data_IF_189508812491
#
_entry.id   IF_189508812491
#
_cell.length_a   1.000
_cell.length_b   1.000
_cell.length_c   1.000
_cell.angle_alpha   90.00
_cell.angle_beta   90.00
_cell.angle_gamma   90.00
#
_symmetry.space_group_name_H-M   'P 1'
#
loop_
_entity.id
_entity.type
_entity.pdbx_description
1 polymer ?
#
# COMPACT_ATOMS: atom_id res chain seq x y z
N UNK A 1 6.43 -4.14 24.19
CA UNK A 1 5.81 -4.65 22.51
C UNK A 1 5.49 -5.69 22.55
N UNK A 2 4.71 -6.23 22.00
CA UNK A 2 4.19 -7.63 21.28
C UNK A 2 4.36 -7.68 20.00
N UNK A 3 5.06 -8.86 19.25
CA UNK A 3 5.77 -9.15 18.01
C UNK A 3 4.85 -10.63 17.40
N UNK A 4 4.14 -10.32 16.41
CA UNK A 4 3.51 -11.28 15.41
C UNK A 4 4.18 -11.12 13.95
N UNK A 5 3.97 -12.03 13.37
CA UNK A 5 4.55 -12.14 11.60
C UNK A 5 2.83 -12.53 10.79
N UNK A 6 2.77 -11.94 9.45
CA UNK A 6 1.75 -12.07 8.89
C UNK A 6 2.85 -13.12 7.73
N UNK A 7 2.34 -14.13 7.46
CA UNK A 7 2.75 -15.09 6.47
C UNK A 7 1.17 -14.82 5.49
N UNK A 8 1.84 -14.40 4.05
CA UNK A 8 0.94 -14.51 3.15
C UNK A 8 -0.06 -15.94 3.00
N UNK A 9 -1.12 -15.84 3.28
CA UNK A 9 -2.05 -16.95 3.09
C UNK A 9 -1.61 -17.94 1.69
N UNK A 10 -1.78 -19.47 1.57
CA UNK A 10 -1.02 -19.94 0.27
C UNK A 10 -1.67 -20.15 -0.85
N UNK A 11 -1.68 -18.58 -1.32
CA UNK A 11 -2.33 -18.14 -2.71
C UNK A 11 -0.86 -18.22 -3.52
N UNK A 12 -0.50 -19.11 -4.05
CA UNK A 12 0.84 -19.36 -5.27
C UNK A 12 1.49 -17.99 -5.51
N UNK A 13 2.36 -17.60 -4.54
CA UNK A 13 3.10 -16.68 -3.95
C UNK A 13 3.74 -15.43 -5.52
N UNK A 14 3.68 -16.70 -6.39
CA UNK A 14 4.24 -15.70 -7.78
C UNK A 14 3.03 -15.33 -8.69
N UNK A 15 1.49 -15.79 -7.98
CA UNK A 15 0.64 -15.26 -8.59
C UNK A 15 0.77 -13.37 -7.94
N UNK A 16 0.92 -13.55 -6.84
CA UNK A 16 0.75 -12.29 -6.20
C UNK A 16 2.08 -11.06 -6.45
N UNK A 17 3.00 -11.70 -6.82
CA UNK A 17 4.23 -11.22 -7.06
C UNK A 17 3.99 -10.98 -8.93
N UNK A 18 3.31 -11.53 -9.14
CA UNK A 18 3.07 -11.13 -10.63
C UNK A 18 1.72 -9.66 -10.93
N UNK A 19 0.60 -10.09 -10.25
CA UNK A 19 -0.31 -9.07 -9.21
C UNK A 19 -0.01 -7.67 -9.04
N UNK A 20 1.54 -7.88 -7.88
CA UNK A 20 2.04 -5.98 -7.74
C UNK A 20 2.66 -5.45 -9.00
N UNK A 21 3.21 -6.14 -9.69
CA UNK A 21 4.09 -5.39 -10.95
C UNK A 21 2.53 -4.58 -12.05
N UNK A 22 1.52 -4.86 -11.67
CA UNK A 22 0.28 -4.60 -12.10
C UNK A 22 0.24 -2.79 -11.47
N UNK A 23 0.11 -2.67 -10.32
CA UNK A 23 0.20 -1.24 -10.03
C UNK A 23 1.43 -0.68 -9.71
N UNK A 24 2.65 -1.20 -9.55
CA UNK A 24 3.84 -0.71 -10.11
C UNK A 24 4.00 -0.16 -11.30
N UNK A 25 3.28 -0.73 -11.86
CA UNK A 25 3.29 -0.12 -13.86
C UNK A 25 2.39 0.97 -13.65
N UNK A 26 1.30 0.80 -13.19
CA UNK A 26 -0.12 1.84 -13.27
C UNK A 26 0.65 3.20 -12.51
N UNK A 27 0.97 3.08 -11.27
CA UNK A 27 1.88 3.94 -9.93
C UNK A 27 3.01 4.86 -11.19
N UNK A 28 3.65 4.12 -11.78
CA UNK A 28 4.44 5.21 -12.43
C UNK A 28 3.98 6.01 -13.84
N UNK A 29 2.59 5.74 -14.03
CA UNK A 29 1.83 6.16 -15.33
C UNK A 29 1.75 7.51 -14.85
N UNK A 30 2.01 8.79 -15.67
CA UNK A 30 1.30 10.26 -15.60
C UNK A 30 0.16 10.81 -16.27
N UNK A 31 -0.73 10.89 -15.34
CA UNK A 31 -2.21 11.18 -16.00
C UNK A 31 -2.87 12.33 -15.74
N UNK A 32 -2.19 13.69 -15.79
CA UNK A 32 -3.13 14.80 -14.97
C UNK A 32 -4.42 15.04 -15.05
N UNK A 33 -5.05 14.17 -15.98
CA UNK A 33 -6.44 14.33 -15.90
C UNK A 33 -7.21 13.19 -15.85
N UNK A 34 -6.77 11.88 -15.49
CA UNK A 34 -7.51 10.88 -15.36
C UNK A 34 -7.02 10.20 -14.44
N UNK A 35 -7.63 9.55 -13.18
CA UNK A 35 -7.78 7.93 -12.69
C UNK A 35 -8.20 7.33 -13.44
N UNK A 36 -7.19 5.80 -12.93
CA UNK A 36 -7.68 4.46 -13.80
C UNK A 36 -8.18 3.66 -12.42
N UNK A 37 -9.60 3.14 -12.92
CA UNK A 37 -9.92 2.04 -12.56
C UNK A 37 -9.83 0.89 -13.23
N UNK A 38 -9.44 -0.46 -12.56
CA UNK A 38 -8.45 -1.45 -13.14
C UNK A 38 -9.59 -2.67 -12.55
N UNK A 39 -9.83 -3.80 -13.87
CA UNK A 39 -10.49 -4.70 -13.09
C UNK A 39 -8.87 -6.06 -13.89
N UNK A 40 -8.24 -6.80 -13.18
CA UNK A 40 -7.70 -8.00 -13.21
C UNK A 40 -8.60 -9.15 -13.36
N UNK A 41 -8.79 -9.46 -14.93
CA UNK A 41 -9.36 -10.96 -15.45
C UNK A 41 -8.77 -11.85 -15.15
N UNK A 42 -7.35 -11.78 -15.79
CA UNK A 42 -6.89 -13.10 -15.99
C UNK A 42 -5.01 -12.54 -15.41
N UNK A 43 -4.50 -13.15 -14.55
CA UNK A 43 -3.01 -13.15 -13.78
C UNK A 43 -2.29 -13.99 -15.25
N UNK A 44 -1.51 -13.92 -15.56
CA UNK A 44 -0.27 -14.26 -16.79
C UNK A 44 0.75 -14.88 -16.12
N UNK A 45 1.12 -16.49 -16.60
CA UNK A 45 2.01 -17.15 -16.19
C UNK A 45 3.09 -16.57 -16.05
N UNK A 46 3.60 -15.42 -16.55
CA UNK A 46 4.65 -14.43 -16.75
C UNK A 46 4.52 -13.23 -16.52
N UNK A 47 6.18 -12.88 -16.56
CA UNK A 47 6.60 -10.97 -15.62
C UNK A 47 5.36 -10.42 -16.68
N UNK A 48 4.70 -9.15 -16.04
CA UNK A 48 3.75 -8.27 -16.84
C UNK A 48 4.67 -7.50 -17.68
N UNK A 49 4.88 -7.50 -18.54
CA UNK A 49 5.00 -6.18 -19.92
C UNK A 49 4.60 -4.58 -19.74
N UNK A 50 5.38 -4.43 -17.86
CA UNK A 50 5.27 -3.01 -17.56
C UNK A 50 5.26 -1.96 -18.21
N UNK A 51 6.63 -2.11 -18.81
CA UNK A 51 6.85 -0.95 -19.95
C UNK A 51 6.07 -0.58 -21.30
N UNK A 52 5.64 -1.98 -21.76
CA UNK A 52 4.61 -2.04 -22.40
C UNK A 52 3.29 -1.17 -22.50
N UNK A 53 2.36 -2.24 -20.99
CA UNK A 53 1.69 -1.81 -20.41
C UNK A 53 1.20 -0.03 -20.70
N UNK A 54 2.27 0.44 -19.34
CA UNK A 54 2.81 1.91 -19.74
C UNK A 54 2.18 2.70 -20.99
N UNK A 55 3.40 2.52 -21.63
CA UNK A 55 3.18 3.16 -22.82
C UNK A 55 2.17 3.28 -23.75
N UNK A 56 1.14 2.13 -23.45
CA UNK A 56 -0.01 1.64 -24.19
C UNK A 56 -1.12 2.68 -23.86
N UNK A 57 -1.20 2.51 -22.58
CA UNK A 57 -2.16 3.35 -21.61
C UNK A 57 -1.68 4.44 -21.34
N UNK A 58 -0.61 5.74 -21.30
CA UNK A 58 0.02 6.58 -21.45
C UNK A 58 -0.77 7.38 -22.72
N UNK A 59 -0.42 6.48 -24.02
CA UNK A 59 -0.99 7.49 -25.32
C UNK A 59 -2.57 6.85 -25.40
N UNK A 60 -3.13 5.47 -24.70
CA UNK A 60 -4.61 6.21 -24.85
C UNK A 60 -5.42 7.04 -24.13
N UNK A 61 -4.66 7.02 -22.66
CA UNK A 61 -5.50 8.64 -21.71
C UNK A 61 -5.01 9.56 -22.68
N UNK A 62 -3.63 9.83 -23.11
CA UNK A 62 -3.19 11.27 -24.06
C UNK A 62 -4.45 11.36 -24.94
N UNK A 63 -5.16 10.24 -25.32
CA UNK A 63 -5.70 10.59 -26.79
C UNK A 63 -7.28 10.68 -26.20
N UNK A 64 -7.96 10.93 -25.37
CA UNK A 64 -9.07 11.03 -24.50
C UNK A 64 -8.96 12.35 -24.58
N UNK A 65 -10.42 12.99 -24.47
CA UNK A 65 -10.91 14.32 -24.02
C UNK A 65 -11.59 14.07 -22.63
N UNK A 66 -11.06 14.87 -21.55
CA UNK A 66 -11.63 14.72 -20.08
C UNK A 66 -12.89 15.40 -19.61
N UNK A 67 -12.80 16.12 -20.78
CA UNK A 67 -14.58 16.62 -20.73
C UNK A 67 -15.80 16.12 -21.51
N UNK A 68 -15.19 15.18 -22.38
CA UNK A 68 -16.02 14.09 -22.90
C UNK A 68 -16.07 13.05 -22.40
N UNK A 69 -15.26 12.25 -21.92
CA UNK A 69 -15.21 10.94 -21.25
C UNK A 69 -16.18 10.76 -20.42
N UNK A 70 -17.10 9.68 -20.56
CA UNK A 70 -18.64 9.01 -19.79
C UNK A 70 -17.97 8.20 -18.78
N UNK A 71 -18.51 8.47 -17.19
CA UNK A 71 -17.99 7.32 -16.30
C UNK A 71 -19.06 6.16 -16.37
N UNK A 72 -18.08 5.14 -17.07
CA UNK A 72 -18.58 4.08 -16.65
C UNK A 72 -17.88 2.92 -15.79
N UNK A 73 -18.75 3.03 -14.90
CA UNK A 73 -19.16 2.04 -13.19
C UNK A 73 -19.44 0.62 -13.44
N UNK A 74 -18.63 -0.50 -12.73
CA UNK A 74 -19.51 -1.57 -12.89
C UNK A 74 -18.90 -2.79 -14.37
N UNK A 75 -19.90 -3.20 -14.62
CA UNK A 75 -19.96 -3.91 -16.49
C UNK A 75 -20.52 -3.06 -17.27
N UNK A 76 -20.84 -1.81 -16.96
CA UNK A 76 -21.22 -0.73 -17.97
C UNK A 76 -20.70 -0.58 -19.32
N UNK A 77 -20.99 -1.28 -20.28
CA UNK A 77 -20.87 -1.42 -21.85
C UNK A 77 -20.34 0.23 -22.75
N UNK A 78 -20.77 1.31 -21.83
CA UNK A 78 -21.16 2.75 -22.66
C UNK A 78 -20.07 3.46 -22.28
N UNK A 79 -19.10 3.24 -21.39
CA UNK A 79 -17.93 3.97 -21.06
C UNK A 79 -16.77 3.42 -21.93
N UNK A 80 -15.66 4.75 -21.52
CA UNK A 80 -14.04 4.48 -22.42
C UNK A 80 -13.76 3.33 -21.30
N UNK A 81 -12.72 2.43 -22.44
CA UNK A 81 -12.68 1.06 -21.58
C UNK A 81 -11.32 0.41 -22.78
N UNK A 82 -10.49 0.56 -21.96
CA UNK A 82 -9.13 -0.37 -22.48
C UNK A 82 -8.44 -1.81 -22.20
N UNK A 83 -8.94 -2.67 -23.09
CA UNK A 83 -8.94 -4.10 -22.41
C UNK A 83 -7.40 -4.57 -22.85
N UNK A 84 -6.43 -4.80 -22.05
CA UNK A 84 -5.21 -5.43 -21.92
C UNK A 84 -4.69 -6.86 -22.28
N UNK A 85 -4.09 -7.84 -23.10
CA UNK A 85 -4.02 -8.77 -23.33
C UNK A 85 -2.65 -9.46 -23.68
N UNK A 86 -2.04 -10.13 -22.73
CA UNK A 86 -0.74 -10.28 -23.49
C UNK A 86 -0.20 -11.42 -22.31
N UNK A 87 0.70 -12.63 -22.91
CA UNK A 87 1.16 -13.06 -22.12
C UNK A 87 0.17 -13.87 -21.03
N UNK A 88 -0.94 -14.31 -21.34
CA UNK A 88 -1.77 -14.84 -20.35
C UNK A 88 -2.42 -13.95 -19.58
N UNK A 89 -2.07 -12.63 -19.16
CA UNK A 89 -2.66 -11.22 -19.02
C UNK A 89 -3.93 -11.36 -19.58
N UNK A 90 -5.39 -10.66 -18.74
CA UNK A 90 -6.37 -9.85 -19.08
C UNK A 90 -6.65 -8.74 -18.06
N UNK A 91 -6.38 -7.91 -18.72
CA UNK A 91 -6.53 -6.30 -17.79
C UNK A 91 -7.44 -5.98 -18.55
N UNK A 92 -8.45 -5.14 -17.65
CA UNK A 92 -9.20 -4.15 -17.91
C UNK A 92 -8.60 -2.95 -17.40
N UNK A 93 -9.04 -1.75 -18.08
CA UNK A 93 -8.91 -0.22 -17.96
C UNK A 93 -10.00 0.83 -17.95
N UNK A 94 -10.17 1.41 -17.25
CA UNK A 94 -11.24 2.64 -17.70
C UNK A 94 -10.81 4.43 -17.13
N UNK A 95 -10.81 4.84 -17.29
CA UNK A 95 -10.90 6.23 -17.12
C UNK A 95 -11.78 6.73 -16.31
N UNK A 96 -11.40 7.60 -15.30
CA UNK A 96 -12.43 8.43 -14.25
C UNK A 96 -11.73 10.03 -14.66
N UNK A 97 -12.30 10.76 -15.21
CA UNK A 97 -11.97 11.94 -15.18
C UNK A 97 -11.65 13.11 -13.80
N UNK A 98 -10.56 13.89 -13.89
CA UNK A 98 -10.33 14.49 -12.30
C UNK A 98 -11.10 15.74 -12.73
N UNK A 99 -11.93 16.34 -11.94
CA UNK A 99 -12.47 17.56 -11.80
C UNK A 99 -11.25 19.01 -12.67
N UNK A 100 -12.32 19.63 -13.55
CA UNK A 100 -11.22 20.74 -14.17
C UNK A 100 -10.27 21.70 -13.15
N UNK A 101 -10.70 22.05 -12.17
CA UNK A 101 -9.86 22.57 -11.50
C UNK A 101 -8.53 21.91 -11.06
N UNK A 102 -8.53 20.36 -10.41
CA UNK A 102 -7.92 20.00 -9.99
C UNK A 102 -6.82 19.09 -10.91
N UNK A 103 -6.74 19.20 -12.07
CA UNK A 103 -6.02 18.85 -13.38
C UNK A 103 -4.62 19.13 -13.35
N UNK A 104 -3.90 18.40 -13.35
CA UNK A 104 -2.52 18.56 -13.30
C UNK A 104 -1.49 19.04 -12.27
N UNK A 105 -2.27 18.71 -10.64
CA UNK A 105 -1.44 18.46 -9.21
C UNK A 105 -0.37 17.18 -9.32
N UNK A 106 0.58 17.71 -8.98
CA UNK A 106 1.69 17.20 -8.78
C UNK A 106 2.23 15.48 -7.95
N UNK A 107 1.45 15.34 -6.98
CA UNK A 107 0.58 14.39 -6.13
C UNK A 107 -0.34 13.54 -6.73
N UNK A 108 -1.12 13.34 -7.91
CA UNK A 108 -2.04 13.26 -8.35
C UNK A 108 -1.85 11.46 -8.42
N UNK A 109 -2.47 10.50 -8.42
CA UNK A 109 -2.30 9.20 -8.30
C UNK A 109 -3.49 8.97 -9.25
N UNK A 110 -2.50 8.09 -10.39
CA UNK A 110 -3.13 7.55 -11.18
C UNK A 110 -4.10 6.43 -11.12
N UNK A 111 -4.23 5.54 -9.96
CA UNK A 111 -5.11 4.70 -9.88
C UNK A 111 -6.09 4.93 -9.00
N UNK A 112 -7.46 4.54 -9.84
CA UNK A 112 -8.96 4.60 -8.92
C UNK A 112 -9.24 3.59 -8.40
N UNK A 113 -9.90 3.40 -7.59
CA UNK A 113 -10.30 1.85 -6.83
C UNK A 113 -11.97 1.91 -7.15
N UNK A 114 -12.04 0.66 -8.62
CA UNK A 114 -13.42 0.32 -8.62
C UNK A 114 -13.29 -1.20 -9.15
N UNK A 115 -13.85 -2.17 -8.35
CA UNK A 115 -14.06 -3.55 -8.48
C UNK A 115 -14.19 -4.49 -8.20
N UNK A 116 -14.93 -5.72 -8.04
CA UNK A 116 -15.46 -7.12 -7.92
C UNK A 116 -13.80 -7.84 -7.45
N UNK A 117 -13.35 -8.10 -8.57
CA UNK A 117 -11.76 -8.13 -8.54
C UNK A 117 -10.49 -7.42 -7.52
N UNK A 118 -11.12 -6.39 -6.94
CA UNK A 118 -10.13 -5.61 -6.03
C UNK A 118 -10.13 -6.13 -4.39
N UNK A 119 -11.66 -6.68 -4.41
CA UNK A 119 -11.73 -7.69 -3.14
C UNK A 119 -11.31 -8.03 -2.59
N UNK A 120 -10.38 -8.69 -3.60
CA UNK A 120 -9.45 -9.24 -2.96
C UNK A 120 -7.68 -9.00 -2.89
N UNK A 121 -7.38 -8.01 -2.86
CA UNK A 121 -6.43 -7.15 -2.71
C UNK A 121 -6.87 -6.56 -1.42
N UNK A 122 -7.85 -5.51 -1.38
CA UNK A 122 -8.04 -5.14 -0.09
C UNK A 122 -8.08 -5.75 1.10
N UNK A 123 -7.77 -7.63 0.95
CA UNK A 123 -7.49 -8.51 1.73
C UNK A 123 -6.16 -7.30 2.63
N UNK A 124 -4.97 -7.42 1.64
CA UNK A 124 -4.15 -7.31 2.66
C UNK A 124 -4.18 -6.05 3.40
N UNK A 125 -4.84 -4.68 2.93
CA UNK A 125 -5.14 -4.42 4.43
C UNK A 125 -6.10 -4.49 5.43
N UNK A 126 -7.10 -5.01 5.14
CA UNK A 126 -7.96 -6.06 6.11
C UNK A 126 -6.88 -7.31 6.61
N UNK A 127 -6.21 -7.74 6.31
CA UNK A 127 -5.05 -8.84 6.85
C UNK A 127 -4.20 -8.07 8.01
N UNK A 128 -3.11 -6.94 7.54
CA UNK A 128 -2.73 -5.95 8.41
C UNK A 128 -3.91 -5.18 9.67
N UNK A 129 -4.52 -4.53 9.18
CA UNK A 129 -5.70 -4.12 10.35
C UNK A 129 -6.43 -5.47 10.90
N UNK A 130 -6.94 -6.65 10.60
CA UNK A 130 -6.74 -7.41 11.20
C UNK A 130 -6.01 -7.95 12.20
N UNK A 131 -4.96 -7.67 12.04
CA UNK A 131 -3.55 -8.30 13.22
C UNK A 131 -3.15 -7.38 13.78
N UNK A 132 -3.51 -5.65 13.33
CA UNK A 132 -3.19 -4.91 14.66
C UNK A 132 -4.32 -4.63 15.66
N UNK A 133 -5.94 -5.16 14.80
CA UNK A 133 -6.68 -5.04 15.87
C UNK A 133 -6.69 -6.45 17.01
N UNK A 134 -6.26 -7.60 16.60
CA UNK A 134 -5.99 -8.89 17.37
C UNK A 134 -5.09 -8.52 18.17
N UNK A 135 -4.05 -7.86 17.90
CA UNK A 135 -2.82 -8.17 18.56
C UNK A 135 -2.84 -6.52 19.37
N UNK A 136 -3.79 -5.50 19.42
CA UNK A 136 -3.52 -4.24 19.60
C UNK A 136 -4.65 -4.35 20.94
N UNK A 137 -5.69 -5.44 20.80
CA UNK A 137 -7.05 -5.46 21.53
C UNK A 137 -6.56 -6.83 23.01
N UNK A 138 -5.18 -7.86 22.53
CA UNK A 138 -4.80 -9.15 23.33
C UNK A 138 -4.54 -8.20 25.04
N UNK A 139 -4.34 -7.33 25.18
CA UNK A 139 -4.03 -6.89 26.79
C UNK A 139 -4.72 -5.86 26.86
N UNK A 140 -5.35 -5.55 28.41
CA UNK A 140 -6.05 -4.99 29.01
C UNK A 140 -5.68 -3.85 29.37
N UNK A 141 -5.34 -2.53 30.33
CA UNK A 141 -4.83 -1.70 30.59
C UNK A 141 -3.79 -2.01 30.80
N UNK A 142 -2.13 -1.23 30.32
CA UNK A 142 -0.81 -1.52 30.80
C UNK A 142 -0.38 -0.53 31.21
N UNK A 143 0.98 -0.43 31.97
CA UNK A 143 1.13 0.80 32.73
C UNK A 143 2.09 1.29 31.64
N UNK A 144 2.32 1.06 30.50
CA UNK A 144 3.24 1.28 29.35
C UNK A 144 3.12 1.30 28.13
N UNK A 145 3.33 2.22 27.46
CA UNK A 145 2.65 2.73 25.75
C UNK A 145 2.78 0.53 25.14
N UNK A 146 1.86 0.80 24.59
CA UNK A 146 1.69 -0.36 23.46
C UNK A 146 2.73 -0.07 22.32
N UNK A 147 3.53 -0.83 21.72
CA UNK A 147 3.99 -0.81 20.07
C UNK A 147 3.74 -2.40 19.81
N UNK A 148 3.25 -2.36 18.87
CA UNK A 148 2.43 -3.74 18.03
C UNK A 148 3.78 -3.87 16.90
N UNK A 149 4.76 -4.87 17.35
CA UNK A 149 5.85 -5.02 15.98
C UNK A 149 5.40 -6.79 15.08
N UNK A 150 5.16 -5.67 13.69
CA UNK A 150 4.63 -6.63 12.28
C UNK A 150 5.82 -7.23 11.70
N UNK A 151 6.52 -8.27 11.92
CA UNK A 151 7.11 -8.57 10.39
C UNK A 151 6.29 -9.30 9.09
N UNK A 152 6.20 -8.28 8.46
CA UNK A 152 5.66 -8.54 7.27
C UNK A 152 6.59 -9.67 5.90
N UNK A 153 6.13 -11.35 5.89
CA UNK A 153 6.97 -12.02 5.19
C UNK A 153 6.46 -11.80 3.04
N UNK A 154 5.45 -11.24 3.04
CA UNK A 154 4.82 -11.01 1.84
C UNK A 154 5.71 -9.85 1.35
N UNK A 155 6.09 -10.25 -0.08
CA UNK A 155 6.96 -8.93 -0.46
C UNK A 155 6.50 -8.41 -1.55
N UNK A 156 5.00 -7.73 -1.05
CA UNK A 156 3.69 -7.36 -1.20
C UNK A 156 2.74 -6.40 -0.74
N UNK A 157 3.68 -6.00 0.56
CA UNK A 157 3.01 -5.05 1.13
C UNK A 157 3.84 -3.69 1.13
N UNK A 158 2.90 -2.57 0.41
CA UNK A 158 3.65 -0.84 0.27
C UNK A 158 3.27 0.19 1.59
N UNK A 159 3.37 1.27 1.71
CA UNK A 159 3.32 2.03 1.71
C UNK A 159 2.09 2.45 1.96
N UNK A 160 1.37 2.26 1.11
CA UNK A 160 -0.20 2.93 0.76
C UNK A 160 -0.92 1.59 1.55
N UNK A 161 -0.12 -0.03 1.43
CA UNK A 161 -1.39 -0.77 2.42
C UNK A 161 -1.24 0.13 3.78
N UNK A 162 0.47 -0.09 4.08
CA UNK A 162 -0.01 0.39 5.91
C UNK A 162 -1.32 1.72 5.93
N UNK A 163 -0.59 3.05 4.88
CA UNK A 163 -1.67 3.73 5.41
C UNK A 163 -3.58 3.96 5.33
N UNK A 164 -3.45 2.56 4.70
CA UNK A 164 -5.02 2.04 4.73
C UNK A 164 -5.76 1.13 5.94
N UNK A 165 -4.09 0.57 6.42
CA UNK A 165 -4.72 -0.46 7.36
C UNK A 165 -5.16 1.03 8.89
N UNK A 166 -4.12 1.69 9.04
CA UNK A 166 -3.93 3.23 9.52
C UNK A 166 -4.95 4.06 9.79
N UNK A 167 -4.93 4.74 8.71
CA UNK A 167 -5.76 5.77 8.33
C UNK A 167 -6.86 5.48 7.75
N UNK A 168 -6.99 4.28 6.73
CA UNK A 168 -8.49 4.46 5.99
C UNK A 168 -8.03 4.15 4.60
N UNK A 169 -8.84 3.55 3.99
CA UNK A 169 -8.24 3.13 2.73
C UNK A 169 -8.80 4.31 1.48
N UNK A 170 -7.71 4.74 0.56
CA UNK A 170 -7.77 5.27 -0.74
C UNK A 170 -9.05 4.93 -1.46
N UNK A 171 -9.95 5.79 -1.53
CA UNK A 171 -11.22 5.93 -2.50
C UNK A 171 -11.38 7.33 -3.20
N UNK A 172 -12.06 6.85 -4.64
CA UNK A 172 -12.70 7.70 -5.00
C UNK A 172 -14.26 8.20 -4.80
N UNK A 173 -14.70 9.44 -4.11
CA UNK A 173 -16.05 9.61 -3.99
C UNK A 173 -16.40 10.38 -5.10
N UNK A 174 -17.75 10.57 -5.25
CA UNK A 174 -18.70 11.48 -6.04
C UNK A 174 -20.14 11.17 -5.76
N UNK A 175 -20.80 12.45 -5.95
CA UNK A 175 -22.07 12.32 -5.84
C UNK A 175 -22.83 11.50 -7.02
N UNK A 176 -23.29 11.00 -7.09
CA UNK A 176 -24.40 10.21 -7.74
C UNK A 176 -25.07 11.12 -9.22
N UNK A 177 -24.58 10.72 -9.99
CA UNK A 177 -25.27 11.98 -11.59
C UNK A 177 -24.43 13.16 -11.60
N UNK A 178 -23.20 13.19 -11.07
CA UNK A 178 -22.49 14.33 -11.18
C UNK A 178 -20.82 13.70 -11.32
N UNK A 179 -20.62 13.55 -12.63
CA UNK A 179 -19.27 13.00 -12.51
C UNK A 179 -17.99 13.91 -12.14
N UNK A 180 -18.41 15.12 -12.27
CA UNK A 180 -17.21 16.37 -12.04
C UNK A 180 -17.00 16.22 -10.29
N UNK A 181 -17.65 15.87 -9.37
CA UNK A 181 -17.50 15.65 -7.97
C UNK A 181 -17.19 14.78 -8.04
N UNK A 182 -15.95 13.83 -8.58
CA UNK A 182 -15.26 13.49 -8.20
C UNK A 182 -13.86 13.58 -7.72
N UNK A 183 -13.57 13.28 -6.69
CA UNK A 183 -12.21 13.85 -5.45
C UNK A 183 -11.87 12.11 -4.14
N UNK A 184 -10.66 12.11 -4.61
CA UNK A 184 -9.65 11.73 -3.54
C UNK A 184 -9.99 11.87 -2.36
N UNK A 185 -10.03 10.75 -1.83
CA UNK A 185 -10.42 10.77 -0.13
C UNK A 185 -10.13 9.23 0.76
N UNK A 186 -9.82 9.46 2.02
CA UNK A 186 -9.72 8.07 2.67
C UNK A 186 -11.00 8.31 3.40
N UNK A 187 -11.12 6.70 3.37
CA UNK A 187 -12.25 5.99 3.88
C UNK A 187 -12.15 6.08 5.29
N UNK A 188 -12.91 6.10 6.03
CA UNK A 188 -12.93 6.38 7.86
C UNK A 188 -12.77 4.87 8.32
N UNK A 189 -12.26 3.97 7.81
CA UNK A 189 -12.15 2.71 7.86
C UNK A 189 -11.03 2.37 8.17
N UNK A 190 -9.62 3.32 8.73
CA UNK A 190 -8.46 3.03 9.21
C UNK A 190 -8.54 2.77 10.86
N UNK A 191 -7.84 1.90 10.94
CA UNK A 191 -7.67 1.18 12.90
C UNK A 191 -7.28 2.73 13.72
N UNK A 192 -6.82 3.65 13.22
CA UNK A 192 -6.51 4.89 14.33
C UNK A 192 -7.13 5.77 14.05
N UNK A 193 -8.15 5.68 12.59
CA UNK A 193 -9.23 6.80 12.64
C UNK A 193 -8.70 7.77 11.59
N UNK A 194 -9.25 8.97 11.42
CA UNK A 194 -8.82 10.22 11.01
C UNK A 194 -8.61 11.58 11.73
N UNK A 195 -8.31 12.36 11.14
CA UNK A 195 -7.53 13.90 12.07
C UNK A 195 -9.21 14.13 12.64
N UNK A 196 -9.33 14.58 13.74
CA UNK A 196 -10.37 15.01 14.70
C UNK A 196 -10.90 13.69 15.46
N UNK A 197 -11.00 12.82 14.84
CA UNK A 197 -11.63 11.55 15.59
C UNK A 197 -10.58 10.18 15.39
N UNK A 198 -9.25 10.61 16.22
CA UNK A 198 -8.70 9.40 16.71
C UNK A 198 -9.08 8.39 17.00
N UNK A 199 -8.61 7.25 17.18
CA UNK A 199 -9.09 5.98 17.53
C UNK A 199 -7.93 4.99 18.06
N UNK A 200 -8.23 3.72 18.98
CA UNK A 200 -7.12 3.15 19.62
C UNK A 200 -5.92 3.73 20.21
N UNK A 201 -6.09 4.42 20.77
CA UNK A 201 -4.96 5.82 21.39
C UNK A 201 -4.32 4.74 22.39
N UNK A 202 -4.67 3.71 22.61
CA UNK A 202 -3.10 2.91 23.75
C UNK A 202 -2.69 2.28 22.98
N UNK A 203 -2.45 2.22 22.10
CA UNK A 203 -1.82 1.51 20.63
C UNK A 203 -0.68 3.41 20.61
N UNK A 204 0.69 2.83 20.57
CA UNK A 204 1.33 4.45 20.81
C UNK A 204 1.76 4.26 19.22
N UNK A 205 2.09 2.91 18.96
CA UNK A 205 2.95 2.59 17.46
C UNK A 205 2.60 1.65 16.60
N UNK A 206 2.86 1.42 15.49
CA UNK A 206 2.79 0.04 14.84
C UNK A 206 4.78 0.01 14.53
N UNK A 207 5.26 -0.77 14.40
CA UNK A 207 6.67 -1.25 14.05
C UNK A 207 6.46 -2.33 13.20
N UNK A 208 6.85 -1.67 11.79
CA UNK A 208 6.74 -2.74 10.68
C UNK A 208 7.83 -2.84 10.03
N UNK A 209 8.54 -3.95 9.35
CA UNK A 209 9.70 -4.53 9.03
C UNK A 209 9.26 -5.67 7.85
N UNK A 210 10.52 -5.28 6.90
CA UNK A 210 9.91 -6.93 5.71
C UNK A 210 10.76 -8.02 5.91
N UNK A 211 10.18 -8.99 5.84
CA UNK A 211 11.14 -10.07 5.75
C UNK A 211 12.07 -9.99 6.59
N UNK A 212 11.80 -9.55 8.08
CA UNK A 212 13.30 -9.49 9.07
C UNK A 212 13.65 -11.46 8.95
N UNK A 213 14.52 -12.17 9.15
CA UNK A 213 15.32 -13.12 9.41
C UNK A 213 16.83 -13.33 9.84
N UNK A 214 16.74 -14.03 10.69
CA UNK A 214 18.32 -13.83 11.32
C UNK A 214 19.85 -13.54 9.97
N UNK A 215 19.48 -14.35 9.40
CA UNK A 215 20.58 -13.61 8.04
C UNK A 215 20.33 -12.25 7.18
N UNK A 216 19.39 -11.61 7.80
CA UNK A 216 19.26 -10.47 7.29
C UNK A 216 19.22 -9.36 8.33
N UNK A 217 19.19 -9.25 9.36
CA UNK A 217 18.53 -8.29 10.37
C UNK A 217 19.53 -7.29 10.44
N UNK A 218 20.49 -7.08 9.78
CA UNK A 218 20.89 -5.67 9.40
C UNK A 218 21.00 -5.19 7.91
N UNK A 219 19.94 -5.88 7.10
CA UNK A 219 19.94 -5.33 5.84
C UNK A 219 18.43 -4.75 5.52
N UNK A 220 17.41 -4.89 6.91
CA UNK A 220 16.23 -4.51 6.77
C UNK A 220 15.72 -3.61 7.58
N UNK A 221 15.70 -2.20 7.59
CA UNK A 221 15.57 -1.21 8.75
C UNK A 221 14.22 -0.98 9.04
N UNK A 222 13.59 -1.42 10.24
CA UNK A 222 11.78 -1.23 10.42
C UNK A 222 11.65 -0.38 10.39
N UNK A 223 10.27 0.08 10.15
CA UNK A 223 10.18 1.59 10.01
C UNK A 223 8.50 1.56 11.49
N UNK A 224 8.86 2.37 12.65
CA UNK A 224 8.10 2.15 13.60
C UNK A 224 6.85 3.61 12.85
N UNK A 225 5.75 3.12 13.14
CA UNK A 225 4.69 4.11 12.27
C UNK A 225 4.34 4.75 14.33
N UNK A 226 3.81 5.80 14.25
CA UNK A 226 3.61 6.90 15.38
C UNK A 226 1.96 7.00 15.37
N UNK A 227 1.28 6.48 16.35
CA UNK A 227 -0.04 6.96 16.60
C UNK A 227 0.01 8.44 16.64
N UNK A 228 -0.90 9.22 15.81
CA UNK A 228 -0.89 10.88 15.94
C UNK A 228 -1.60 11.82 17.48
N UNK A 229 -2.64 10.72 17.97
CA UNK A 229 -2.92 11.27 19.22
C UNK A 229 -2.89 9.81 20.43
N UNK A 230 -1.70 9.27 20.75
CA UNK A 230 -1.32 8.19 21.89
C UNK A 230 -1.95 8.99 23.29
N UNK A 231 -2.85 7.95 24.01
CA UNK A 231 -2.56 8.41 25.49
C UNK A 231 -1.03 8.15 26.15
N UNK A 232 -0.31 7.45 25.94
CA UNK A 232 1.32 6.84 26.66
C UNK A 232 2.38 7.56 25.04
N UNK A 233 3.05 8.54 24.89
CA UNK A 233 3.70 8.72 23.67
C UNK A 233 4.86 7.13 23.59
N UNK A 234 5.60 6.97 22.64
CA UNK A 234 6.61 6.32 22.44
C UNK A 234 7.95 6.77 21.69
N UNK A 235 9.01 6.40 22.45
CA UNK A 235 10.42 6.96 22.01
C UNK A 235 10.77 6.08 20.46
N UNK A 236 11.21 6.32 19.53
CA UNK A 236 11.78 5.52 18.38
C UNK A 236 13.26 5.32 19.02
N UNK A 237 13.88 4.01 18.80
CA UNK A 237 15.01 3.67 18.34
C UNK A 237 15.50 4.26 17.79
N UNK A 238 17.22 4.92 17.88
CA UNK A 238 17.89 5.39 16.81
C UNK A 238 18.14 4.91 15.57
N UNK A 239 17.90 3.45 15.60
CA UNK A 239 17.96 2.15 14.70
C UNK A 239 16.59 1.93 13.88
N UNK A 240 15.69 2.54 13.88
CA UNK A 240 14.40 2.28 13.21
C UNK A 240 13.88 3.76 12.62
N UNK A 241 13.72 3.57 10.93
CA UNK A 241 13.08 4.70 10.62
C UNK A 241 11.29 5.34 11.34
N UNK A 242 11.30 6.07 11.39
CA UNK A 242 9.91 6.77 11.96
C UNK A 242 9.34 7.60 11.33
N UNK A 243 7.52 6.66 11.07
CA UNK A 243 6.98 7.82 10.16
C UNK A 243 5.81 7.75 10.87
N UNK A 244 5.70 9.51 11.10
CA UNK A 244 4.30 9.80 11.48
C UNK A 244 3.31 10.83 10.55
N UNK A 245 2.25 11.07 10.77
CA UNK A 245 1.37 11.53 10.35
C UNK A 245 1.56 13.54 10.77
N UNK A 246 2.08 14.32 10.02
CA UNK A 246 1.94 16.14 10.44
C UNK A 246 0.84 16.55 9.54
N UNK A 247 0.00 17.05 10.36
CA UNK A 247 -1.46 17.34 9.59
C UNK A 247 -2.07 16.51 8.16
N UNK A 248 -1.97 16.39 6.80
CA UNK A 248 -2.31 16.08 6.12
C UNK A 248 -1.17 15.09 5.41
N UNK A 249 0.20 14.84 5.26
CA UNK A 249 1.51 14.83 5.13
C UNK A 249 2.18 13.71 5.91
N UNK A 250 2.95 12.60 5.45
CA UNK A 250 3.91 11.73 6.59
C UNK A 250 5.09 12.30 6.17
N UNK A 251 5.71 12.81 7.44
CA UNK A 251 6.83 12.87 8.30
C UNK A 251 7.83 11.65 8.11
N UNK A 252 8.86 11.92 7.84
CA UNK A 252 9.72 10.65 7.45
C UNK A 252 11.12 10.91 8.49
N UNK A 253 11.55 10.34 9.13
CA UNK A 253 12.64 10.30 9.86
C UNK A 253 13.75 9.13 9.63
N UNK A 254 15.00 8.98 9.41
CA UNK A 254 15.64 8.50 8.54
C UNK A 254 16.41 8.03 10.06
N UNK A 255 16.89 6.65 10.56
CA UNK A 255 17.54 6.16 11.95
C UNK A 255 19.51 7.27 11.60
N UNK A 256 19.31 7.10 12.60
CA UNK A 256 20.82 7.75 12.88
C UNK A 256 22.01 6.53 13.57
N UNK A 257 21.51 6.05 13.27
CA UNK A 257 22.41 4.77 13.64
C UNK A 257 22.20 2.89 12.92
N UNK A 258 23.50 2.84 13.16
CA UNK A 258 23.36 1.40 11.89
C UNK A 258 22.97 -0.19 12.93
N UNK A 259 22.14 -0.97 12.36
CA UNK A 259 21.70 -1.97 12.50
C UNK A 259 22.69 -2.87 13.27
N UNK A 260 23.83 -3.11 12.39
CA UNK A 260 24.88 -3.95 12.74
C UNK A 260 25.66 -3.41 14.08
N UNK A 261 25.99 -2.30 14.10
CA UNK A 261 26.82 -1.44 15.60
C UNK A 261 25.67 -1.73 16.33
N UNK A 262 24.37 -1.67 16.23
CA UNK A 262 23.38 -1.91 17.22
C UNK A 262 23.38 -3.19 17.91
N UNK A 263 23.29 -4.38 17.01
CA UNK A 263 23.31 -5.46 17.15
C UNK A 263 24.81 -6.59 17.80
N UNK A 264 25.99 -5.55 17.21
CA UNK A 264 27.52 -6.09 17.37
C UNK A 264 27.92 -6.68 16.22
N UNK A 265 27.02 -6.77 15.33
CA UNK A 265 27.15 -7.74 14.04
C UNK A 265 28.36 -7.01 13.04
N UNK A 266 29.31 -8.13 12.24
CA UNK A 266 29.89 -7.87 11.56
C UNK A 266 29.27 -7.24 10.50
N UNK A 267 30.02 -6.17 9.88
CA UNK A 267 30.18 -5.37 9.10
C UNK A 267 29.40 -6.64 7.63
N UNK A 268 30.04 -7.53 7.01
CA UNK A 268 29.45 -8.40 6.09
C UNK A 268 28.56 -9.58 6.79
N UNK A 269 27.50 -9.50 7.36
CA UNK A 269 26.43 -10.43 7.90
C UNK A 269 25.44 -10.91 7.08
N UNK A 270 25.36 -12.12 6.42
CA UNK A 270 26.02 -13.24 7.43
C UNK A 270 27.55 -13.55 7.29
N UNK A 271 28.51 -13.78 8.17
CA UNK A 271 29.34 -14.29 8.28
C UNK A 271 29.42 -15.71 7.71
N UNK A 272 30.72 -16.19 6.55
CA UNK A 272 31.07 -18.14 6.33
C UNK A 272 30.37 -17.95 5.01
N UNK A 273 30.90 -19.16 4.42
CA UNK A 273 30.58 -19.99 3.39
C UNK A 273 29.23 -20.70 2.99
N UNK A 274 28.51 -20.03 2.22
CA UNK A 274 26.91 -20.87 2.43
C UNK A 274 27.27 -22.39 2.42
N UNK A 275 26.25 -22.96 3.09
CA UNK A 275 26.00 -24.37 2.76
C UNK A 275 26.25 -25.26 1.19
N UNK A 276 26.99 -26.21 1.36
CA UNK A 276 26.51 -26.95 0.10
C UNK A 276 25.79 -27.08 -0.63
N UNK A 277 25.34 -26.55 -1.85
CA UNK A 277 23.74 -27.18 -2.31
C UNK A 277 24.04 -28.82 -2.33
N UNK A 278 23.82 -29.47 -1.89
CA UNK A 278 23.35 -31.31 -2.39
C UNK A 278 22.81 -31.16 -4.07
N UNK A 279 23.16 -31.46 -4.69
CA UNK A 279 22.77 -31.77 -6.29
C UNK A 279 21.72 -32.67 -6.29
#
# INVERSE_FOLDING_TARGET
MEATCIFGSDINAGATARRQQVYDAINRIESPNFFLAIDVKEIGAQALPTTRLRRELEGWLSALDPDAVELALGDNPRGERFDWKERGWKLAFRPIPVRADSRGQANHRVLGVFGPGEAQWLDDVSVLRGTIRSKGSAYGALDLPLVVAVNVATAFHDEEDTLGALFGTWKIQFEVGDPDSARSVRARDGYWGSPGEWKHRHLAGLLLAHNVAPWRVTQEIPTLWLHPDPIDPVKALGVWRTSRLDGTHIERLEPYAELGDHFGLPEQWPDGEPFPRNE
#
